data_IF_520068509418
#
_entry.id   IF_520068509418
#
_cell.length_a   1.000
_cell.length_b   1.000
_cell.length_c   1.000
_cell.angle_alpha   90.00
_cell.angle_beta   90.00
_cell.angle_gamma   90.00
#
_symmetry.space_group_name_H-M   'P 1'
#
loop_
_entity.id
_entity.type
_entity.pdbx_description
1 polymer ?
#
# COMPACT_ATOMS: atom_id res chain seq x y z
N UNK A 1 -3.45 -6.11 8.01
CA UNK A 1 -2.20 -5.81 7.82
C UNK A 1 -1.93 -6.53 6.85
N UNK A 2 -1.71 -6.15 5.54
CA UNK A 2 -1.18 -6.63 4.39
C UNK A 2 0.60 -6.75 3.79
N UNK A 3 0.50 -7.20 2.61
CA UNK A 3 2.22 -7.00 2.29
C UNK A 3 1.94 -6.37 0.97
N UNK A 4 2.95 -5.54 0.96
CA UNK A 4 3.01 -4.64 -0.51
C UNK A 4 4.72 -4.34 -0.46
N UNK A 5 4.74 -4.55 -2.13
CA UNK A 5 3.98 -5.43 -3.07
C UNK A 5 3.51 -6.66 -2.90
N UNK A 6 2.03 -6.87 -3.13
CA UNK A 6 1.57 -8.19 -2.70
C UNK A 6 2.42 -9.12 -3.49
N UNK A 7 2.60 -10.30 -2.68
CA UNK A 7 3.12 -11.63 -3.31
C UNK A 7 1.87 -12.28 -3.48
N UNK A 8 2.32 -13.29 -4.76
CA UNK A 8 1.14 -14.39 -5.32
C UNK A 8 1.21 -15.29 -4.19
N UNK A 9 0.28 -15.15 -3.04
CA UNK A 9 -0.22 -16.29 -2.38
C UNK A 9 -1.71 -15.69 -1.83
N UNK A 10 -2.95 -16.37 -2.26
CA UNK A 10 -3.95 -16.58 -2.42
C UNK A 10 -5.18 -15.55 -1.37
N UNK A 11 -3.84 -14.94 -0.01
CA UNK A 11 -5.03 -14.00 0.62
C UNK A 11 -4.18 -12.74 0.42
N UNK A 12 -2.73 -12.88 0.00
CA UNK A 12 -2.03 -11.55 -0.18
C UNK A 12 -2.31 -10.55 -1.01
N UNK A 13 -3.29 -11.00 -2.22
CA UNK A 13 -3.97 -10.60 -3.43
C UNK A 13 -5.10 -9.68 -2.80
N UNK A 14 -6.20 -9.96 -1.88
CA UNK A 14 -7.22 -9.71 -1.46
C UNK A 14 -7.62 -7.74 -1.11
N UNK A 15 -6.26 -7.29 -0.58
CA UNK A 15 -5.98 -6.01 -0.63
C UNK A 15 -5.94 -5.16 -1.96
N UNK A 16 -4.84 -6.29 -3.00
CA UNK A 16 -5.13 -5.36 -4.41
C UNK A 16 -6.50 -5.16 -5.02
N UNK A 17 -7.29 -6.84 -5.07
CA UNK A 17 -8.36 -7.06 -5.62
C UNK A 17 -9.43 -5.87 -4.30
N UNK A 18 -9.50 -5.32 -3.72
CA UNK A 18 -10.47 -4.59 -3.30
C UNK A 18 -9.93 -2.92 -3.00
N UNK A 19 -8.53 -2.68 -3.50
CA UNK A 19 -8.31 -1.39 -4.25
C UNK A 19 -8.39 -1.48 -5.39
N UNK A 20 -8.16 -2.56 -6.29
CA UNK A 20 -8.94 -2.75 -7.86
C UNK A 20 -10.44 -2.61 -8.00
N UNK A 21 -10.88 -2.82 -7.00
CA UNK A 21 -12.81 -3.01 -6.88
C UNK A 21 -12.91 -1.63 -6.68
N UNK A 22 -12.56 -0.81 -5.29
CA UNK A 22 -12.79 0.68 -5.16
C UNK A 22 -12.49 1.74 -6.53
N UNK A 23 -11.37 1.44 -7.06
CA UNK A 23 -11.15 2.47 -7.67
C UNK A 23 -11.94 2.46 -9.30
N UNK A 24 -12.19 1.37 -9.47
CA UNK A 24 -13.11 1.11 -10.89
C UNK A 24 -14.28 1.69 -10.57
N UNK A 25 -15.23 1.53 -8.94
CA UNK A 25 -16.05 2.17 -8.98
C UNK A 25 -16.37 3.46 -9.08
N UNK A 26 -15.07 4.61 -8.07
CA UNK A 26 -15.57 5.63 -7.51
C UNK A 26 -14.37 6.34 -8.26
N UNK A 27 -12.99 6.16 -8.88
CA UNK A 27 -12.55 7.03 -9.86
C UNK A 27 -13.20 7.36 -10.66
N UNK A 28 -13.29 8.70 -10.99
CA UNK A 28 -11.82 9.48 -10.61
C UNK A 28 -11.99 10.48 -9.60
N UNK A 29 -13.04 10.65 -8.63
CA UNK A 29 -13.95 11.17 -7.83
C UNK A 29 -13.51 10.69 -6.38
N UNK A 30 -12.57 9.36 -6.06
CA UNK A 30 -11.84 8.77 -5.40
C UNK A 30 -10.85 7.77 -5.87
N UNK A 31 -9.87 8.37 -5.49
CA UNK A 31 -8.72 7.15 -6.09
C UNK A 31 -8.03 6.45 -4.30
N UNK A 32 -8.09 5.44 -4.55
CA UNK A 32 -7.10 4.34 -3.75
C UNK A 32 -5.43 4.93 -3.34
N UNK A 33 -4.76 5.05 -2.16
CA UNK A 33 -3.61 5.38 -2.05
C UNK A 33 -2.87 4.30 -1.32
N UNK A 34 -2.09 3.73 -0.93
CA UNK A 34 -0.99 2.83 -0.32
C UNK A 34 -0.52 4.13 0.64
N UNK A 35 -0.66 3.86 2.52
CA UNK A 35 0.71 4.25 2.68
C UNK A 35 1.25 2.24 3.60
N UNK A 36 2.65 2.61 2.90
CA UNK A 36 3.79 1.60 3.73
C UNK A 36 3.89 1.76 4.87
N UNK A 37 4.58 1.26 5.73
CA UNK A 37 5.29 0.89 7.02
C UNK A 37 6.59 -0.41 6.95
N UNK A 38 7.19 0.50 6.76
CA UNK A 38 8.69 -0.17 6.72
C UNK A 38 9.09 -0.16 8.11
N UNK A 39 10.25 -1.83 8.63
CA UNK A 39 11.16 -1.93 9.27
C UNK A 39 12.34 -1.48 8.86
N UNK A 40 12.98 -1.20 8.04
CA UNK A 40 14.02 -1.30 7.51
C UNK A 40 14.01 -0.32 5.95
N UNK A 41 14.91 1.06 5.47
CA UNK A 41 15.32 1.75 4.55
C UNK A 41 15.46 0.72 3.48
N UNK A 42 15.53 -0.30 3.19
CA UNK A 42 15.76 -1.30 1.87
C UNK A 42 14.69 -1.23 1.12
N UNK A 43 13.66 -0.98 1.02
CA UNK A 43 12.90 -1.12 -0.01
C UNK A 43 12.29 0.44 -0.26
N UNK A 44 12.67 0.67 -1.22
CA UNK A 44 12.37 2.30 -1.45
C UNK A 44 11.25 2.28 -2.71
N UNK A 45 9.88 3.04 -2.05
CA UNK A 45 8.72 2.88 -2.32
C UNK A 45 8.51 4.07 -3.06
N UNK A 46 9.11 4.91 -3.00
CA UNK A 46 9.25 6.29 -4.00
C UNK A 46 9.15 6.62 -6.04
N UNK A 47 9.60 5.40 -6.22
CA UNK A 47 8.86 5.29 -7.78
C UNK A 47 7.50 4.64 -7.90
N UNK A 48 6.81 4.08 -6.84
CA UNK A 48 5.62 3.59 -6.93
C UNK A 48 4.83 4.29 -6.68
N UNK A 49 3.61 4.70 -7.98
CA UNK A 49 2.43 5.54 -8.52
C UNK A 49 1.64 5.62 -7.04
N UNK A 50 0.98 4.42 -6.68
CA UNK A 50 0.02 3.76 -5.79
C UNK A 50 0.35 4.58 -4.27
N UNK A 51 1.60 4.17 -4.06
CA UNK A 51 2.32 4.54 -2.71
C UNK A 51 2.28 5.60 -2.41
N UNK A 52 1.71 6.79 -1.47
CA UNK A 52 1.56 7.94 -1.26
C UNK A 52 2.45 8.52 -0.27
N UNK A 53 2.84 7.48 1.15
CA UNK A 53 3.62 7.76 2.37
C UNK A 53 4.46 6.04 2.20
N UNK A 54 5.37 6.34 2.65
CA UNK A 54 6.10 5.37 3.37
C UNK A 54 6.57 6.35 5.16
N UNK A 55 6.29 4.95 5.71
CA UNK A 55 6.58 5.38 7.56
C UNK A 55 7.36 4.46 8.19
N UNK A 56 8.49 5.04 8.09
CA UNK A 56 9.53 3.93 9.26
C UNK A 56 8.56 3.52 10.59
N UNK A 57 8.51 2.17 10.99
CA UNK A 57 8.37 1.60 12.07
C UNK A 57 8.53 2.46 13.75
N UNK A 58 9.47 3.48 13.80
CA UNK A 58 9.78 4.04 14.77
C UNK A 58 9.58 5.38 14.94
N UNK A 59 8.78 5.99 13.56
CA UNK A 59 8.43 7.33 13.74
C UNK A 59 7.20 7.79 14.66
N UNK A 60 6.58 6.45 15.50
CA UNK A 60 5.99 7.02 16.48
C UNK A 60 6.71 6.88 17.50
N UNK A 61 7.42 7.81 17.71
CA UNK A 61 7.86 7.52 19.42
C UNK A 61 6.63 8.02 20.16
N UNK A 62 6.41 7.23 21.20
CA UNK A 62 5.39 8.19 22.48
C UNK A 62 6.38 8.39 23.57
#
# INVERSE_FOLDING_TARGET
MATYPPRECGIATFTKDLITAMDKKFSPSIKSKILVMNNKNDINYENIEEVLFDIADNDISA
#
